data_IF_004623200376
#
_entry.id   IF_004623200376
#
_cell.length_a   1.000
_cell.length_b   1.000
_cell.length_c   1.000
_cell.angle_alpha   90.00
_cell.angle_beta   90.00
_cell.angle_gamma   90.00
#
_symmetry.space_group_name_H-M   'P 1'
#
loop_
_entity.id
_entity.type
_entity.pdbx_description
1 polymer ?
#
# COMPACT_ATOMS: atom_id res chain seq x y z
N UNK A 1 12.00 14.22 -14.78
CA UNK A 1 11.61 13.88 -13.80
C UNK A 1 10.98 15.30 -13.10
N UNK A 2 9.60 15.94 -12.67
CA UNK A 2 9.09 16.30 -12.00
C UNK A 2 10.15 17.08 -10.77
N UNK A 3 10.44 18.41 -10.64
CA UNK A 3 11.35 18.74 -9.33
C UNK A 3 11.21 19.09 -8.23
N UNK A 4 9.79 18.51 -8.12
CA UNK A 4 9.68 18.64 -6.69
C UNK A 4 9.20 17.31 -6.19
N UNK A 5 9.45 16.29 -7.04
CA UNK A 5 9.77 14.89 -6.63
C UNK A 5 11.30 14.37 -5.99
N UNK A 6 11.49 13.76 -5.46
CA UNK A 6 12.72 13.10 -4.65
C UNK A 6 12.64 11.28 -4.57
N UNK A 7 13.61 10.77 -5.68
CA UNK A 7 13.44 8.99 -5.56
C UNK A 7 14.52 8.90 -4.76
N UNK A 8 14.56 7.74 -4.05
CA UNK A 8 15.27 7.30 -2.92
C UNK A 8 15.39 5.67 -3.67
N UNK A 9 16.41 4.89 -3.38
CA UNK A 9 16.51 3.54 -3.34
C UNK A 9 16.36 3.01 -2.19
N UNK A 10 15.22 1.91 -2.14
CA UNK A 10 14.51 1.15 -0.78
C UNK A 10 15.65 0.93 0.20
N UNK A 11 16.90 0.78 -0.25
CA UNK A 11 17.76 0.38 0.94
C UNK A 11 18.38 1.88 1.62
N UNK A 12 18.36 2.96 0.88
CA UNK A 12 18.61 4.36 1.14
C UNK A 12 17.55 4.85 2.17
N UNK A 13 15.99 4.49 1.80
CA UNK A 13 15.11 4.86 2.29
C UNK A 13 14.52 4.54 3.87
N UNK A 14 15.10 3.22 3.75
CA UNK A 14 15.00 1.90 5.13
C UNK A 14 15.95 1.37 4.67
N UNK A 15 16.95 1.28 5.33
CA UNK A 15 17.77 0.28 5.77
C UNK A 15 17.94 -0.76 5.89
N UNK A 16 18.16 -2.21 5.16
CA UNK A 16 17.57 -3.37 5.12
C UNK A 16 16.76 -3.88 4.67
N UNK A 17 15.66 -3.20 4.36
CA UNK A 17 14.28 -3.08 3.73
C UNK A 17 14.48 -2.46 2.47
N UNK A 18 15.09 -4.43 1.45
CA UNK A 18 14.66 -4.36 0.56
C UNK A 18 13.87 -5.18 -0.56
N UNK A 19 13.56 -5.44 -2.21
CA UNK A 19 12.31 -6.21 -2.86
C UNK A 19 13.56 -7.47 -2.37
N UNK A 20 14.78 -7.57 -2.51
CA UNK A 20 15.54 -9.01 -2.26
C UNK A 20 15.21 -9.99 -0.59
N UNK A 21 15.90 -8.76 -0.41
CA UNK A 21 15.45 -9.62 1.52
C UNK A 21 14.16 -9.74 1.69
N UNK A 22 13.44 -9.02 1.59
CA UNK A 22 11.82 -9.64 1.82
C UNK A 22 11.29 -11.16 0.44
N UNK A 23 11.65 -11.19 -0.31
CA UNK A 23 11.35 -11.99 -1.20
C UNK A 23 12.34 -13.38 -1.03
N UNK A 24 13.53 -13.10 -0.22
CA UNK A 24 14.57 -14.29 0.21
C UNK A 24 13.43 -14.84 1.61
N UNK A 25 13.01 -13.43 2.52
CA UNK A 25 12.43 -14.27 3.67
C UNK A 25 11.04 -15.22 3.02
N UNK A 26 10.25 -14.44 2.35
CA UNK A 26 8.94 -15.28 2.34
C UNK A 26 9.57 -16.43 1.70
N UNK A 27 10.40 -16.93 0.57
CA UNK A 27 10.92 -18.14 0.25
C UNK A 27 11.70 -18.97 1.63
N UNK A 28 12.09 -18.32 2.07
CA UNK A 28 12.76 -19.33 3.43
C UNK A 28 11.49 -19.65 4.39
N UNK A 29 11.00 -19.08 4.98
CA UNK A 29 9.88 -18.92 5.95
C UNK A 29 8.69 -19.72 5.43
N UNK A 30 8.58 -20.31 3.99
CA UNK A 30 6.47 -20.11 3.57
C UNK A 30 7.13 -20.61 2.02
N UNK A 31 8.23 -21.38 1.52
CA UNK A 31 8.50 -22.07 0.20
C UNK A 31 7.97 -22.93 0.10
N UNK A 32 7.30 -23.55 0.90
CA UNK A 32 6.10 -25.08 0.66
C UNK A 32 5.13 -24.53 -0.10
N UNK A 33 4.47 -22.98 0.76
CA UNK A 33 3.33 -22.60 0.83
C UNK A 33 3.50 -21.81 -0.70
N UNK A 34 4.39 -21.36 -1.31
CA UNK A 34 4.35 -20.20 -2.32
C UNK A 34 4.09 -20.41 -4.00
N UNK A 35 3.81 -22.07 -4.57
CA UNK A 35 3.97 -22.72 -5.10
C UNK A 35 5.28 -22.66 -6.07
N UNK A 36 5.60 -22.92 -7.53
CA UNK A 36 6.39 -22.96 -8.61
C UNK A 36 6.80 -21.60 -8.47
N UNK A 37 6.79 -20.42 -8.28
CA UNK A 37 6.89 -19.48 -8.57
C UNK A 37 7.78 -18.68 -7.54
N UNK A 38 7.71 -18.98 -6.43
CA UNK A 38 8.07 -18.68 -5.22
C UNK A 38 7.26 -17.26 -4.69
N UNK A 39 8.18 -16.44 -4.47
CA UNK A 39 8.15 -14.73 -3.94
C UNK A 39 8.02 -13.99 -5.65
N UNK A 40 8.33 -14.47 -6.74
CA UNK A 40 8.48 -13.93 -7.56
C UNK A 40 6.96 -14.27 -8.67
N UNK A 41 6.06 -14.85 -7.48
CA UNK A 41 4.80 -14.97 -8.42
C UNK A 41 3.97 -14.21 -8.46
N UNK A 42 3.49 -13.89 -9.79
CA UNK A 42 2.70 -12.92 -10.28
C UNK A 42 1.27 -12.93 -9.83
N UNK A 43 0.44 -11.83 -9.41
CA UNK A 43 -1.23 -11.62 -9.32
C UNK A 43 -1.25 -10.56 -9.39
N UNK A 44 -2.01 -10.07 -10.42
CA UNK A 44 -3.04 -8.59 -10.56
C UNK A 44 -1.63 -7.56 -10.84
N UNK A 45 -0.63 -7.73 -11.81
CA UNK A 45 -0.06 -7.17 -12.12
C UNK A 45 0.97 -7.05 -11.16
N UNK A 46 1.31 -7.42 -10.33
CA UNK A 46 2.66 -7.43 -8.92
C UNK A 46 3.33 -8.92 -9.07
N UNK A 47 4.67 -8.94 -8.06
CA UNK A 47 5.31 -9.86 -7.78
C UNK A 47 5.20 -10.04 -6.54
N UNK A 48 4.86 -10.62 -5.50
CA UNK A 48 4.11 -10.93 -4.29
C UNK A 48 5.38 -10.46 -3.34
N UNK A 49 6.76 -10.39 -3.43
CA UNK A 49 7.94 -9.88 -2.63
C UNK A 49 8.08 -8.14 -2.71
N UNK A 50 7.60 -7.98 -3.98
CA UNK A 50 7.41 -6.18 -4.13
C UNK A 50 6.04 -5.69 -3.53
N UNK A 51 4.86 -6.37 -3.51
CA UNK A 51 4.03 -6.23 -2.78
C UNK A 51 4.32 -5.82 -1.61
N UNK A 52 4.71 -6.83 -0.50
CA UNK A 52 5.12 -6.81 0.67
C UNK A 52 6.11 -5.56 1.17
N UNK A 53 6.91 -5.84 0.26
CA UNK A 53 8.01 -4.67 0.29
C UNK A 53 7.39 -3.05 0.28
N UNK A 54 6.75 -2.65 -0.74
CA UNK A 54 5.35 -1.64 -0.85
C UNK A 54 4.42 -1.32 0.62
N UNK A 55 4.10 -2.42 1.49
CA UNK A 55 3.25 -2.25 2.70
C UNK A 55 4.04 -2.13 3.52
N UNK A 56 5.90 -2.58 3.86
CA UNK A 56 6.73 -2.74 4.50
C UNK A 56 7.54 -1.13 4.76
N UNK A 57 7.59 -0.41 3.12
CA UNK A 57 8.00 1.08 2.97
C UNK A 57 7.34 2.14 3.80
N UNK A 58 5.88 1.61 2.94
CA UNK A 58 4.73 2.66 3.65
C UNK A 58 4.80 2.64 5.41
N UNK A 59 5.01 1.52 5.73
CA UNK A 59 5.23 1.70 7.93
C UNK A 59 6.31 2.47 8.09
N UNK A 60 7.45 2.09 7.31
CA UNK A 60 8.86 2.23 7.95
C UNK A 60 9.35 3.62 7.39
N UNK A 61 8.63 4.52 6.35
CA UNK A 61 8.23 5.75 6.18
C UNK A 61 8.52 6.57 7.14
N UNK A 62 8.17 6.33 8.35
CA UNK A 62 8.31 7.32 9.75
C UNK A 62 9.33 6.94 10.38
N UNK A 63 10.80 6.15 10.20
CA UNK A 63 11.45 5.53 10.66
C UNK A 63 12.74 6.62 9.73
N UNK A 64 12.21 6.80 8.58
CA UNK A 64 13.33 7.22 7.47
C UNK A 64 13.73 8.20 7.72
N UNK A 65 14.92 8.35 7.65
CA UNK A 65 15.66 9.39 7.79
C UNK A 65 15.23 10.52 6.61
N UNK A 66 15.34 10.31 5.41
CA UNK A 66 14.52 11.02 4.64
C UNK A 66 13.28 11.96 4.86
N UNK A 67 12.65 11.40 5.85
CA UNK A 67 11.18 12.36 6.07
C UNK A 67 11.18 12.54 7.78
N UNK A 68 12.31 11.80 8.44
CA UNK A 68 12.88 12.30 10.30
C UNK A 68 14.04 13.34 9.94
N UNK A 69 14.81 13.77 9.16
CA UNK A 69 15.77 14.65 9.13
C UNK A 69 16.12 15.42 8.10
N UNK A 70 16.03 17.13 7.71
CA UNK A 70 14.95 17.70 8.63
C UNK A 70 14.06 17.12 7.94
N UNK A 71 12.39 17.01 9.28
CA UNK A 71 11.06 16.76 9.06
C UNK A 71 10.69 17.43 8.00
N UNK A 72 10.07 17.08 6.85
CA UNK A 72 9.15 17.32 6.18
C UNK A 72 7.89 17.86 6.48
N UNK A 73 7.43 16.57 7.59
CA UNK A 73 6.25 16.74 8.88
C UNK A 73 6.23 15.82 9.31
N UNK A 74 6.08 15.37 10.91
CA UNK A 74 5.41 14.29 11.76
C UNK A 74 4.20 13.95 10.85
N UNK A 75 3.59 14.48 10.43
CA UNK A 75 2.47 14.09 9.94
C UNK A 75 2.17 13.89 8.34
N UNK A 76 2.16 12.65 7.85
CA UNK A 76 2.77 12.96 6.53
C UNK A 76 1.75 12.39 5.57
N UNK A 77 1.45 12.53 4.20
CA UNK A 77 0.59 11.69 3.24
C UNK A 77 0.59 10.33 2.95
N UNK A 78 0.83 9.17 2.95
CA UNK A 78 0.62 7.86 2.36
C UNK A 78 -0.59 8.08 0.80
N UNK A 79 0.27 7.63 0.08
CA UNK A 79 -0.60 7.93 -1.38
C UNK A 79 -0.01 6.86 -2.31
N UNK A 80 -0.99 6.09 -2.71
CA UNK A 80 -0.64 4.80 -3.85
C UNK A 80 -0.50 5.83 -4.94
N UNK A 81 0.41 5.46 -6.06
CA UNK A 81 0.82 6.11 -7.14
C UNK A 81 -0.44 5.41 -8.55
N UNK A 82 -1.07 4.78 -8.40
CA UNK A 82 -2.54 4.23 -9.30
C UNK A 82 -3.27 5.26 -8.77
N UNK A 83 -3.21 6.13 -8.03
CA UNK A 83 -4.65 7.26 -7.71
C UNK A 83 -4.64 8.66 -8.18
N UNK A 84 -5.47 9.25 -9.02
CA UNK A 84 -5.49 10.47 -9.93
C UNK A 84 -6.65 11.30 -8.68
N UNK A 85 -5.97 12.60 -7.73
CA UNK A 85 -6.74 13.63 -7.48
C UNK A 85 -7.82 14.62 -8.39
N UNK A 86 -9.00 14.23 -8.38
CA UNK A 86 -9.62 15.09 -9.10
C UNK A 86 -10.32 16.85 -8.06
N UNK A 87 -9.95 16.70 -6.93
CA UNK A 87 -10.35 17.85 -6.36
C UNK A 87 -9.11 17.78 -5.15
N UNK A 88 -9.37 19.50 -4.57
CA UNK A 88 -8.43 19.36 -3.71
C UNK A 88 -8.95 18.45 -2.36
N UNK A 89 -7.81 17.74 -1.32
CA UNK A 89 -8.59 16.51 -0.57
C UNK A 89 -8.38 17.24 0.41
N UNK A 90 -9.30 17.17 1.56
CA UNK A 90 -9.38 17.70 3.02
C UNK A 90 -8.78 16.15 3.55
N UNK A 91 -7.39 16.65 3.83
CA UNK A 91 -6.82 16.13 4.75
C UNK A 91 -6.56 16.09 6.76
N UNK A 92 -7.12 17.33 6.77
CA UNK A 92 -7.40 17.64 7.81
C UNK A 92 -8.96 18.45 8.25
N UNK A 93 -9.26 18.25 9.39
CA UNK A 93 -10.04 19.37 10.40
C UNK A 93 -9.68 19.80 11.25
N UNK A 94 -8.80 20.92 11.15
CA UNK A 94 -7.93 21.32 12.12
C UNK A 94 -7.06 20.64 11.91
N UNK A 95 -5.97 20.33 13.04
CA UNK A 95 -4.93 19.63 13.35
C UNK A 95 -5.26 18.25 13.02
N UNK A 96 -7.01 17.76 13.19
CA UNK A 96 -6.97 16.43 13.38
C UNK A 96 -7.03 15.49 11.31
N UNK A 97 -6.31 14.75 11.69
CA UNK A 97 -6.10 13.95 10.61
C UNK A 97 -8.19 13.74 9.97
N UNK A 98 -8.20 13.08 8.67
CA UNK A 98 -9.41 13.13 7.83
C UNK A 98 -8.87 11.16 7.36
N UNK A 99 -9.88 10.56 8.21
CA UNK A 99 -9.91 9.40 7.29
C UNK A 99 -11.06 8.91 6.54
N UNK A 100 -10.88 8.47 5.32
CA UNK A 100 -11.34 8.00 3.81
C UNK A 100 -11.76 6.70 4.70
N UNK A 101 -13.05 5.85 4.26
CA UNK A 101 -13.56 5.08 4.11
C UNK A 101 -14.03 4.50 3.05
N UNK A 102 -14.98 3.07 3.34
CA UNK A 102 -15.70 2.47 1.59
C UNK A 102 -13.96 1.61 0.75
N UNK A 103 -13.25 1.02 1.89
CA UNK A 103 -12.31 0.05 1.27
C UNK A 103 -13.08 -1.36 1.25
N UNK A 104 -12.25 -2.51 0.51
CA UNK A 104 -12.75 -3.72 0.68
C UNK A 104 -12.41 -4.28 2.41
N UNK A 105 -13.45 -5.17 2.91
CA UNK A 105 -12.66 -5.99 3.84
C UNK A 105 -12.03 -7.48 3.08
N UNK A 106 -10.81 -7.79 4.16
CA UNK A 106 -10.14 -8.60 3.35
C UNK A 106 -9.70 -9.87 5.04
N UNK A 107 -10.13 -10.85 4.73
CA UNK A 107 -9.89 -11.91 6.29
C UNK A 107 -8.37 -12.06 6.25
N UNK A 108 -7.19 -12.23 5.08
CA UNK A 108 -6.23 -12.19 5.67
C UNK A 108 -5.74 -11.68 6.68
N UNK A 109 -5.72 -10.21 5.81
CA UNK A 109 -5.36 -9.05 7.43
C UNK A 109 -5.76 -9.06 8.85
N UNK A 110 -6.73 -9.45 8.94
CA UNK A 110 -7.36 -10.05 10.55
C UNK A 110 -6.51 -10.56 10.88
N UNK A 111 -6.12 -11.87 10.32
CA UNK A 111 -5.26 -13.09 10.93
C UNK A 111 -3.78 -12.37 11.16
N UNK A 112 -3.14 -11.81 10.24
CA UNK A 112 -2.17 -11.19 10.61
C UNK A 112 -1.87 -9.58 11.38
N UNK A 113 -3.05 -9.04 11.69
CA UNK A 113 -3.24 -8.15 12.19
C UNK A 113 -3.20 -8.50 14.19
N UNK A 114 -4.61 -9.57 14.00
CA UNK A 114 -4.24 -10.20 15.43
C UNK A 114 -2.83 -11.22 15.85
N UNK A 115 -2.68 -11.69 14.48
CA UNK A 115 -0.93 -12.32 15.23
C UNK A 115 0.19 -11.01 15.42
N UNK A 116 0.19 -9.66 15.57
CA UNK A 116 0.56 -9.15 15.57
C UNK A 116 0.30 -8.42 16.86
N UNK A 117 -1.06 -8.06 17.42
CA UNK A 117 -1.28 -7.22 18.11
C UNK A 117 -1.69 -8.00 19.61
N UNK A 118 -2.73 -9.12 18.98
CA UNK A 118 -3.60 -9.46 19.56
C UNK A 118 -4.94 -9.24 19.94
N UNK A 119 -4.94 -8.50 18.98
CA UNK A 119 -6.45 -7.42 19.34
C UNK A 119 -7.23 -7.39 17.29
N UNK A 120 -8.43 -7.55 17.97
CA UNK A 120 -9.17 -7.35 16.44
C UNK A 120 -9.13 -6.24 15.85
N UNK A 121 -8.81 -6.49 14.46
CA UNK A 121 -8.65 -5.35 12.95
C UNK A 121 -10.03 -4.92 13.27
N UNK A 122 -10.00 -3.23 12.97
CA UNK A 122 -11.61 -2.55 13.08
C UNK A 122 -11.50 -2.23 11.77
N UNK A 123 -13.09 -1.91 11.84
CA UNK A 123 -13.50 -1.41 9.99
C UNK A 123 -13.95 0.01 10.65
N UNK A 124 -14.50 1.08 10.34
CA UNK A 124 -15.53 1.66 9.61
C UNK A 124 -17.05 1.46 10.42
N UNK A 125 -17.89 2.21 10.71
CA UNK A 125 -18.78 2.25 11.00
C UNK A 125 -20.29 1.22 10.00
N UNK A 126 -19.43 1.36 9.25
CA UNK A 126 -20.34 1.11 7.90
C UNK A 126 -19.94 -0.17 7.94
N UNK A 127 -19.02 -0.90 8.08
CA UNK A 127 -18.57 -2.27 7.77
C UNK A 127 -17.55 -2.36 7.11
N UNK A 128 -16.94 -1.04 6.40
CA UNK A 128 -15.65 -1.55 5.57
C UNK A 128 -14.84 -0.86 5.70
N UNK A 129 -13.81 -1.12 5.02
CA UNK A 129 -12.26 -0.99 5.39
C UNK A 129 -11.53 0.45 5.58
N UNK A 130 -10.86 0.53 5.72
CA UNK A 130 -9.92 2.04 5.66
C UNK A 130 -8.91 1.71 4.67
N UNK A 131 -8.55 0.65 4.22
CA UNK A 131 -7.67 0.55 2.92
C UNK A 131 -8.22 1.20 2.10
N UNK A 132 -7.88 3.12 1.66
CA UNK A 132 -8.31 3.49 0.86
C UNK A 132 -7.09 4.49 -0.35
N UNK A 133 -6.28 3.94 0.15
CA UNK A 133 -5.31 4.33 -1.10
C UNK A 133 -4.78 5.40 -0.75
N UNK A 134 -4.86 5.89 0.11
CA UNK A 134 -4.27 7.28 0.95
C UNK A 134 -4.63 7.38 2.63
N UNK A 135 -3.61 7.70 2.75
CA UNK A 135 -4.01 7.79 4.68
C UNK A 135 -2.64 9.28 5.30
N UNK A 136 -3.52 9.76 6.23
CA UNK A 136 -2.35 10.87 6.51
C UNK A 136 -2.18 9.93 8.01
N UNK A 137 -1.14 9.76 8.14
CA UNK A 137 0.14 8.98 9.38
C UNK A 137 0.58 10.08 10.20
N UNK A 138 0.51 9.46 11.57
CA UNK A 138 1.69 10.84 12.44
C UNK A 138 2.52 9.74 12.88
N UNK A 139 3.88 10.04 12.44
CA UNK A 139 4.92 9.57 12.94
C UNK A 139 5.56 8.76 14.19
N UNK A 140 4.82 9.26 14.66
CA UNK A 140 4.77 9.33 16.25
C UNK A 140 4.22 7.94 16.60
N UNK A 141 2.83 8.17 16.69
CA UNK A 141 2.28 6.67 16.44
C UNK A 141 2.24 5.81 15.77
N UNK A 142 3.02 5.64 14.38
CA UNK A 142 3.52 4.79 13.96
C UNK A 142 4.60 3.91 14.20
N UNK A 143 5.72 4.63 14.70
CA UNK A 143 6.86 4.67 15.83
C UNK A 143 6.71 3.54 16.74
N UNK A 144 5.53 4.30 17.49
CA UNK A 144 4.89 3.75 18.96
C UNK A 144 4.57 2.28 18.23
N UNK A 145 3.73 2.24 16.99
CA UNK A 145 3.15 0.68 16.72
C UNK A 145 4.92 -0.39 16.18
N UNK A 146 5.07 0.38 15.93
CA UNK A 146 6.42 -0.72 15.23
C UNK A 146 7.32 -1.03 16.00
N UNK A 147 7.45 -0.38 17.40
CA UNK A 147 8.30 -0.83 18.44
C UNK A 147 7.21 -2.04 19.16
N UNK A 148 6.10 -1.36 19.17
CA UNK A 148 5.19 -2.71 19.52
C UNK A 148 4.95 -3.97 18.56
N UNK A 149 5.23 -4.16 17.87
CA UNK A 149 5.56 -5.20 16.43
C UNK A 149 7.15 -5.67 16.63
N UNK A 150 8.02 -5.03 16.55
CA UNK A 150 9.53 -5.56 17.17
C UNK A 150 9.61 -6.03 18.45
N UNK A 151 9.02 -5.49 19.52
CA UNK A 151 9.34 -6.53 20.92
C UNK A 151 8.66 -7.49 20.61
N UNK A 152 7.55 -7.71 19.85
CA UNK A 152 6.79 -9.31 19.85
C UNK A 152 8.03 -10.25 18.79
N UNK A 153 8.37 -9.87 18.05
CA UNK A 153 9.54 -10.60 17.45
C UNK A 153 10.49 -11.20 18.49
N UNK A 154 11.03 -10.41 19.42
CA UNK A 154 12.21 -11.17 20.52
C UNK A 154 11.55 -12.28 21.37
N UNK A 155 10.13 -12.56 21.43
CA UNK A 155 10.00 -13.78 22.04
C UNK A 155 9.65 -14.59 21.02
N UNK A 156 10.05 -14.31 20.14
CA UNK A 156 9.35 -16.24 18.97
C UNK A 156 11.09 -15.96 18.94
N UNK A 157 12.19 -16.27 19.38
CA UNK A 157 13.47 -15.94 19.56
C UNK A 157 13.71 -17.76 18.85
N UNK A 158 13.83 -17.74 17.66
CA UNK A 158 14.88 -19.20 16.78
C UNK A 158 15.48 -18.63 15.49
N UNK A 159 15.46 -17.39 14.73
CA UNK A 159 16.14 -16.90 13.87
C UNK A 159 16.51 -15.35 14.32
N UNK A 160 17.30 -15.12 15.22
CA UNK A 160 18.10 -14.12 15.02
C UNK A 160 19.79 -14.09 15.02
N UNK A 161 20.31 -13.82 13.82
CA UNK A 161 21.99 -13.06 13.53
C UNK A 161 22.25 -13.16 12.60
N UNK A 162 22.41 -12.00 12.06
CA UNK A 162 22.91 -11.30 11.25
C UNK A 162 23.02 -10.26 11.32
N UNK A 163 23.65 -8.62 10.78
CA UNK A 163 23.54 -8.31 10.94
C UNK A 163 23.36 -7.05 9.58
N UNK A 164 23.06 -7.81 8.50
CA UNK A 164 22.58 -7.75 7.42
C UNK A 164 20.24 -7.89 7.01
N UNK A 165 19.43 -7.96 8.11
CA UNK A 165 18.69 -8.48 8.51
C UNK A 165 17.62 -7.28 8.00
N UNK A 166 16.34 -7.51 8.12
CA UNK A 166 15.34 -7.16 7.58
C UNK A 166 15.28 -5.95 9.02
N UNK A 167 14.35 -5.20 9.23
CA UNK A 167 14.26 -4.15 10.30
C UNK A 167 13.04 -4.78 11.21
N UNK A 168 13.23 -5.60 12.58
CA UNK A 168 12.96 -6.47 13.67
C UNK A 168 11.15 -6.37 13.57
N UNK A 169 10.32 -5.18 13.03
CA UNK A 169 9.09 -5.28 13.28
C UNK A 169 8.52 -5.30 11.50
N UNK A 170 9.81 -5.24 10.89
CA UNK A 170 9.37 -5.71 9.54
C UNK A 170 9.51 -7.24 9.18
N UNK A 171 10.44 -8.19 9.72
CA UNK A 171 10.16 -9.62 10.35
C UNK A 171 9.17 -9.73 11.25
N UNK A 172 8.55 -9.22 12.05
CA UNK A 172 7.81 -9.55 12.53
C UNK A 172 6.24 -9.38 11.98
N UNK A 173 6.17 -8.25 11.25
CA UNK A 173 4.72 -8.01 10.07
C UNK A 173 4.74 -9.58 9.27
N UNK A 174 5.97 -10.26 8.65
CA UNK A 174 6.27 -11.19 7.77
C UNK A 174 6.05 -12.33 8.42
N UNK A 175 6.11 -12.65 9.78
CA UNK A 175 5.90 -13.73 10.41
C UNK A 175 4.80 -14.14 11.02
N UNK A 176 3.77 -12.84 10.83
CA UNK A 176 2.30 -12.80 11.07
C UNK A 176 1.72 -13.34 10.64
N UNK A 177 2.51 -13.50 9.13
CA UNK A 177 1.83 -14.00 7.25
C UNK A 177 0.42 -15.57 7.72
N UNK A 178 -0.59 -15.28 7.37
CA UNK A 178 -0.99 -16.51 7.08
C UNK A 178 -0.83 -17.48 5.78
N UNK A 179 -0.01 -18.39 6.42
CA UNK A 179 0.53 -19.77 5.22
C UNK A 179 -0.35 -19.81 4.32
N UNK A 180 -2.09 -19.52 4.35
CA UNK A 180 -3.31 -20.09 3.53
C UNK A 180 -3.17 -19.22 2.81
N UNK A 181 -3.07 -17.69 2.66
CA UNK A 181 -3.69 -16.55 1.85
C UNK A 181 -2.75 -15.46 2.19
N UNK A 182 -0.92 -15.82 1.42
CA UNK A 182 0.02 -15.21 1.35
C UNK A 182 -0.10 -13.61 0.39
N UNK A 183 -1.18 -14.21 -0.58
CA UNK A 183 -0.93 -13.07 -1.97
C UNK A 183 -1.52 -11.72 -1.54
N UNK A 184 -2.73 -12.00 -0.72
CA UNK A 184 -3.02 -10.81 0.54
C UNK A 184 -2.72 -10.93 2.03
N UNK A 185 -1.61 -11.18 2.16
CA UNK A 185 -1.49 -11.43 4.03
C UNK A 185 -1.57 -10.24 4.62
N UNK A 186 -1.02 -9.06 4.34
CA UNK A 186 -1.43 -8.04 5.15
C UNK A 186 -1.56 -6.63 4.54
N UNK A 187 -2.15 -5.89 5.45
CA UNK A 187 -1.90 -4.43 4.85
C UNK A 187 -1.60 -3.24 6.24
N UNK A 188 -0.94 -2.56 5.57
CA UNK A 188 -0.13 -1.04 6.16
C UNK A 188 -1.52 -0.27 6.56
N UNK A 189 -1.79 -0.22 5.83
CA UNK A 189 -3.43 1.02 5.84
C UNK A 189 -4.19 0.21 6.99
N UNK A 190 -4.81 -0.88 7.14
CA UNK A 190 -5.86 -1.65 7.48
C UNK A 190 -5.67 -1.62 9.19
N UNK A 191 -3.83 -2.04 9.28
CA UNK A 191 -3.43 -2.01 10.32
C UNK A 191 -3.06 -0.73 11.01
N UNK A 192 -2.18 0.24 10.54
CA UNK A 192 -2.34 1.47 11.13
C UNK A 192 -3.63 2.08 12.05
N UNK A 193 -4.31 1.48 11.01
CA UNK A 193 -5.99 2.29 11.58
C UNK A 193 -6.41 1.83 12.12
N UNK A 194 -6.37 0.49 12.21
CA UNK A 194 -7.03 -0.02 13.46
C UNK A 194 -6.38 0.24 14.95
N UNK A 195 -4.92 0.15 14.79
CA UNK A 195 -4.15 0.47 15.77
C UNK A 195 -4.65 1.93 16.68
N UNK A 196 -4.24 2.79 15.86
CA UNK A 196 -4.60 4.10 16.48
C UNK A 196 -6.52 4.06 16.44
N UNK A 197 -7.39 3.29 15.80
CA UNK A 197 -8.33 3.36 16.40
C UNK A 197 -8.64 2.78 18.21
N UNK A 198 -7.72 1.42 18.65
CA UNK A 198 -7.67 1.13 19.96
C UNK A 198 -7.04 1.77 20.82
N UNK A 199 -5.69 2.66 19.91
CA UNK A 199 -5.15 3.39 21.22
C UNK A 199 -4.86 5.07 20.95
N UNK A 200 -5.19 5.46 20.23
CA UNK A 200 -5.46 7.37 19.87
C UNK A 200 -6.46 7.16 19.01
N UNK A 201 -8.01 7.15 19.61
CA UNK A 201 -8.96 7.32 19.21
C UNK A 201 -9.53 8.69 18.88
N UNK A 202 -9.08 9.72 19.83
CA UNK A 202 -9.62 11.08 19.36
C UNK A 202 -8.98 11.60 18.52
N UNK A 203 -7.28 11.22 17.83
CA UNK A 203 -5.94 11.46 16.78
C UNK A 203 -6.74 11.65 15.92
N UNK A 204 -7.95 11.37 15.08
CA UNK A 204 -8.33 11.45 13.67
C UNK A 204 -9.49 11.38 13.81
N UNK A 205 -10.08 11.98 12.83
CA UNK A 205 -11.59 12.02 12.10
C UNK A 205 -11.58 11.09 11.60
N UNK A 206 -12.96 10.41 11.19
CA UNK A 206 -13.45 9.15 10.16
C UNK A 206 -14.64 9.89 9.51
N UNK A 207 -14.41 10.17 7.97
CA UNK A 207 -15.13 10.60 6.99
C UNK A 207 -16.66 9.52 7.46
N UNK A 208 -17.81 10.16 7.09
CA UNK A 208 -18.81 9.93 7.18
C UNK A 208 -19.68 9.34 6.23
N UNK A 209 -19.09 9.43 4.31
CA UNK A 209 -19.80 8.59 3.37
C UNK A 209 -17.95 8.48 2.49
N UNK A 210 -17.87 7.54 1.77
CA UNK A 210 -17.21 7.19 0.62
C UNK A 210 -16.84 8.38 -0.36
N UNK A 211 -16.02 8.88 -0.61
CA UNK A 211 -16.00 10.17 -1.88
C UNK A 211 -14.72 9.38 -2.44
N UNK A 212 -14.22 8.50 -2.49
CA UNK A 212 -13.56 7.66 -3.70
C UNK A 212 -14.14 6.57 -4.69
N UNK A 213 -13.45 6.18 -5.57
CA UNK A 213 -13.62 4.90 -5.75
C UNK A 213 -12.19 4.35 -6.79
N UNK A 214 -12.25 2.84 -6.83
CA UNK A 214 -10.53 2.11 -6.53
C UNK A 214 -10.58 1.79 -8.45
N UNK A 215 -11.67 2.12 -8.77
CA UNK A 215 -11.71 1.99 -10.60
C UNK A 215 -12.41 3.20 -11.41
N UNK A 216 -11.71 4.10 -12.29
CA UNK A 216 -12.68 5.01 -13.02
C UNK A 216 -13.43 4.33 -13.84
N UNK A 217 -14.54 3.10 -13.11
CA UNK A 217 -15.65 2.73 -14.08
C UNK A 217 -15.44 1.39 -13.84
N UNK A 218 -14.57 0.63 -12.85
CA UNK A 218 -14.14 -0.85 -12.80
C UNK A 218 -13.57 -1.09 -14.01
N UNK A 219 -13.26 -2.45 -14.36
CA UNK A 219 -12.82 -3.32 -15.55
C UNK A 219 -12.76 -3.09 -16.60
N UNK A 220 -14.51 -3.12 -16.46
CA UNK A 220 -14.77 -2.78 -17.85
C UNK A 220 -14.71 -1.30 -18.55
N UNK A 221 -15.00 -0.40 -17.31
CA UNK A 221 -14.67 1.11 -18.14
C UNK A 221 -12.95 1.23 -18.55
N UNK A 222 -12.66 0.69 -17.92
CA UNK A 222 -10.87 0.78 -18.20
C UNK A 222 -10.77 -0.22 -19.51
N UNK A 223 -11.28 -0.92 -19.61
CA UNK A 223 -11.05 -1.53 -20.90
C UNK A 223 -11.97 -1.22 -22.05
N UNK A 224 -13.03 -0.38 -21.98
CA UNK A 224 -13.57 0.53 -22.90
C UNK A 224 -12.91 1.70 -23.11
N UNK A 225 -12.07 2.10 -21.82
CA UNK A 225 -11.22 3.22 -22.75
C UNK A 225 -9.97 3.16 -23.27
N UNK A 226 -9.36 2.25 -23.14
CA UNK A 226 -8.79 1.61 -24.01
C UNK A 226 -8.71 1.34 -25.49
N UNK A 227 -10.00 1.07 -26.04
CA UNK A 227 -11.15 0.53 -27.23
C UNK A 227 -11.12 2.15 -27.84
N UNK A 228 -11.05 3.34 -27.05
CA UNK A 228 -11.35 4.77 -27.67
C UNK A 228 -10.12 5.36 -27.85
N UNK A 229 -9.22 5.40 -26.60
CA UNK A 229 -7.70 5.31 -26.87
C UNK A 229 -7.00 4.48 -27.84
N UNK A 230 -6.55 5.33 -28.96
CA UNK A 230 -6.75 4.98 -30.35
C UNK A 230 -4.55 4.70 -30.07
N UNK A 231 -4.01 4.75 -28.92
CA UNK A 231 -2.85 5.05 -28.71
C UNK A 231 -2.46 3.44 -28.10
N UNK A 232 -3.50 2.56 -27.50
CA UNK A 232 -3.54 1.60 -27.04
C UNK A 232 -3.57 1.43 -25.02
N UNK A 233 -3.27 2.50 -25.25
CA UNK A 233 -3.39 2.73 -23.69
C UNK A 233 -4.51 2.85 -22.57
N UNK A 234 -4.77 2.31 -21.21
CA UNK A 234 -5.68 2.22 -20.79
C UNK A 234 -5.84 3.32 -19.72
N UNK A 235 -5.18 4.33 -19.92
CA UNK A 235 -4.80 6.00 -18.86
C UNK A 235 -6.69 6.61 -18.90
N UNK A 236 -6.63 7.12 -18.49
CA UNK A 236 -8.41 7.91 -18.47
C UNK A 236 -8.22 9.13 -19.21
N UNK A 237 -8.71 9.33 -20.42
CA UNK A 237 -8.89 10.85 -20.87
C UNK A 237 -9.46 12.17 -19.66
N UNK A 238 -9.23 13.17 -20.24
CA UNK A 238 -10.24 13.95 -19.42
C UNK A 238 -11.72 14.19 -19.75
N UNK A 239 -12.51 13.27 -20.30
CA UNK A 239 -13.90 13.05 -20.35
C UNK A 239 -14.20 12.36 -19.16
N UNK A 240 -13.19 11.22 -19.21
CA UNK A 240 -13.62 9.99 -17.93
C UNK A 240 -13.37 10.65 -17.03
N UNK A 241 -12.11 11.32 -16.48
CA UNK A 241 -11.89 12.30 -14.99
C UNK A 241 -12.86 13.48 -15.22
N UNK A 242 -13.02 13.98 -15.81
CA UNK A 242 -14.59 14.85 -15.86
C UNK A 242 -16.17 14.34 -15.10
N UNK A 243 -16.16 12.86 -15.69
CA UNK A 243 -17.54 12.21 -14.96
C UNK A 243 -17.18 11.76 -13.95
N UNK A 244 -16.05 11.47 -13.06
CA UNK A 244 -16.12 11.15 -11.98
C UNK A 244 -15.63 11.93 -11.00
N UNK A 245 -14.90 13.52 -11.87
CA UNK A 245 -15.12 14.51 -10.79
C UNK A 245 -17.00 15.06 -10.96
N UNK A 246 -17.46 14.63 -11.48
CA UNK A 246 -19.29 15.34 -11.79
C UNK A 246 -19.96 14.41 -10.82
N UNK A 247 -19.33 13.10 -10.19
CA UNK A 247 -20.17 12.01 -9.36
C UNK A 247 -19.19 12.24 -7.85
N UNK A 248 -18.78 13.44 -7.77
CA UNK A 248 -18.73 13.69 -6.37
C UNK A 248 -17.23 13.09 -5.45
N UNK A 249 -16.64 12.66 -6.55
CA UNK A 249 -15.39 11.43 -6.10
C UNK A 249 -14.07 12.58 -5.76
N UNK A 250 -13.65 12.62 -5.08
CA UNK A 250 -12.45 13.34 -4.76
C UNK A 250 -10.96 12.88 -5.63
N UNK A 251 -11.10 11.99 -5.27
CA UNK A 251 -9.86 10.83 -5.81
C UNK A 251 -10.30 9.49 -6.69
N UNK A 252 -9.96 9.06 -7.63
CA UNK A 252 -10.28 7.91 -8.08
C UNK A 252 -8.92 6.84 -8.68
N UNK A 253 -9.26 5.47 -8.48
CA UNK A 253 -7.83 4.71 -8.92
C UNK A 253 -7.82 4.19 -10.27
N UNK A 254 -7.03 4.41 -10.23
CA UNK A 254 -6.63 3.40 -12.09
C UNK A 254 -5.39 2.01 -12.12
N UNK A 255 -6.04 1.10 -11.49
CA UNK A 255 -5.17 -0.26 -10.92
C UNK A 255 -5.30 -0.94 -12.66
N UNK A 256 -4.18 -0.66 -13.10
CA UNK A 256 -4.40 -1.37 -14.98
C UNK A 256 -4.14 -2.32 -14.98
N UNK A 257 -3.08 -3.14 -13.93
CA UNK A 257 -2.68 -4.66 -12.96
C UNK A 257 -3.73 -5.34 -13.74
N UNK A 258 -4.97 -4.79 -12.91
CA UNK A 258 -6.05 -5.82 -12.64
C UNK A 258 -7.12 -5.81 -13.93
N UNK A 259 -6.51 -5.24 -15.01
CA UNK A 259 -7.34 -5.69 -16.37
C UNK A 259 -6.57 -5.78 -17.62
N UNK A 260 -6.38 -7.42 -18.08
CA UNK A 260 -5.64 -8.26 -18.64
C UNK A 260 -5.64 -7.23 -19.89
N UNK A 261 -6.83 -6.94 -20.71
CA UNK A 261 -6.59 -5.71 -21.87
C UNK A 261 -5.77 -4.49 -21.57
N UNK A 262 -5.28 -4.54 -20.43
CA UNK A 262 -4.20 -3.40 -20.85
C UNK A 262 -2.92 -3.71 -20.88
N UNK A 263 -2.72 -5.29 -21.34
CA UNK A 263 -1.56 -5.95 -20.97
C UNK A 263 -0.25 -5.50 -20.37
N UNK A 264 0.02 -4.93 -19.22
CA UNK A 264 0.67 -4.49 -18.31
C UNK A 264 1.32 -5.15 -18.18
N UNK A 265 1.28 -6.67 -17.78
CA UNK A 265 2.85 -7.72 -18.24
C UNK A 265 3.12 -7.92 -18.94
N UNK A 266 3.20 -7.36 -20.54
CA UNK A 266 3.80 -7.65 -21.16
C UNK A 266 4.90 -7.04 -21.54
N UNK A 267 6.36 -7.68 -21.85
CA UNK A 267 7.38 -7.54 -21.90
C UNK A 267 7.46 -6.07 -22.87
N UNK A 268 6.84 -5.84 -23.61
CA UNK A 268 6.65 -4.04 -24.35
C UNK A 268 6.51 -3.33 -23.02
N UNK A 269 5.95 -3.51 -22.06
CA UNK A 269 5.68 -2.59 -20.56
C UNK A 269 6.36 -2.63 -19.40
N UNK A 270 7.51 -3.95 -19.37
CA UNK A 270 8.47 -3.36 -18.33
C UNK A 270 8.83 -2.79 -17.88
N UNK A 271 9.24 -1.37 -18.07
CA UNK A 271 9.92 -0.70 -17.88
C UNK A 271 9.07 1.31 -17.59
N UNK A 272 7.75 0.69 -18.30
CA UNK A 272 6.65 2.02 -18.58
C UNK A 272 5.60 1.60 -17.74
N UNK A 273 5.17 1.15 -16.93
CA UNK A 273 3.72 1.31 -16.37
C UNK A 273 2.66 0.97 -17.08
N UNK A 274 2.82 -0.16 -18.07
CA UNK A 274 1.61 0.07 -18.71
C UNK A 274 1.67 0.74 -20.01
N UNK A 275 2.44 1.54 -19.67
CA UNK A 275 2.76 2.66 -21.07
C UNK A 275 3.52 1.75 -22.21
N UNK A 276 3.44 1.77 -23.69
CA UNK A 276 4.53 1.49 -24.53
C UNK A 276 5.90 2.31 -24.21
N UNK A 277 7.32 2.34 -24.38
CA UNK A 277 8.24 3.19 -24.24
C UNK A 277 8.73 3.59 -26.25
N UNK A 278 7.90 4.04 -26.08
CA UNK A 278 7.72 5.18 -27.55
C UNK A 278 9.25 5.88 -27.50
N UNK A 279 10.27 5.33 -27.67
CA UNK A 279 11.74 6.31 -28.31
C UNK A 279 11.37 7.60 -29.06
N UNK A 280 11.60 8.30 -28.84
CA UNK A 280 11.67 9.64 -29.28
C UNK A 280 12.69 9.39 -30.59
N UNK A 281 12.48 9.36 -31.80
CA UNK A 281 12.68 9.40 -33.10
C UNK A 281 13.68 10.99 -33.27
#
# INVERSE_FOLDING_TARGET
MATNVECHAEDAFIRGLTKDAVSWYLEDAYGDSLGRDGARARFVGRELGGWYLQQLIKLGAATSTAIAHPPLSRKFLLWDLDMIPLRPLTLFKGEIPVRQIGGNVIKSYEAAYETLTGDRLKYAKDGTSYVTHQMVVDASIMEEMLDAFARKADRTDELATTSDELPRWATAVLQSLNRKDLTLGFSEYATYASYVVDNHPSEVSVESRKKWARASGGKLGISFQRWINHDGLCCPGPGVLGLMKSRRFDYVGHEIGHVESCRYDSPEHEFSYGLPITVPD
#
